data_IF_793291817680
#
_entry.id   IF_793291817680
#
_cell.length_a   1.000
_cell.length_b   1.000
_cell.length_c   1.000
_cell.angle_alpha   90.00
_cell.angle_beta   90.00
_cell.angle_gamma   90.00
#
_symmetry.space_group_name_H-M   'P 1'
#
loop_
_entity.id
_entity.type
_entity.pdbx_description
1 polymer ?
#
# COMPACT_ATOMS: atom_id res chain seq x y z
N UNK A 1 -18.56 -16.07 11.05
CA UNK A 1 -19.40 -14.84 10.18
C UNK A 1 -18.59 -13.64 10.76
N UNK A 2 -18.41 -12.49 9.80
CA UNK A 2 -18.20 -11.12 10.05
C UNK A 2 -19.21 -10.17 9.67
N UNK A 3 -19.61 -9.35 10.44
CA UNK A 3 -20.61 -8.65 10.24
C UNK A 3 -19.49 -7.77 9.89
N UNK A 4 -20.28 -6.22 8.76
CA UNK A 4 -19.86 -5.66 8.30
C UNK A 4 -20.84 -4.68 8.31
N UNK A 5 -19.85 -3.13 8.75
CA UNK A 5 -21.29 -1.80 8.71
C UNK A 5 -20.96 -1.55 7.67
N UNK A 6 -22.28 -1.43 7.02
CA UNK A 6 -22.77 -0.42 6.09
C UNK A 6 -22.77 0.41 5.17
N UNK A 7 -22.78 1.54 6.61
CA UNK A 7 -22.57 2.82 6.65
C UNK A 7 -21.40 2.96 5.94
N UNK A 8 -20.14 2.40 7.22
CA UNK A 8 -18.62 2.34 6.82
C UNK A 8 -17.95 1.61 5.86
N UNK A 9 -19.09 1.08 4.93
CA UNK A 9 -18.63 0.42 3.59
C UNK A 9 -19.37 0.92 2.70
N UNK A 10 -20.06 2.04 2.36
CA UNK A 10 -20.87 2.59 1.15
C UNK A 10 -19.44 3.53 0.69
N UNK A 11 -18.77 3.87 1.58
CA UNK A 11 -18.30 5.28 0.88
C UNK A 11 -16.94 4.52 0.13
N UNK A 12 -16.36 3.06 0.51
CA UNK A 12 -15.63 2.76 -0.05
C UNK A 12 -16.18 1.60 -1.44
N UNK A 13 -17.25 1.77 -1.03
CA UNK A 13 -18.12 1.06 -2.32
C UNK A 13 -17.94 1.98 -3.32
N UNK A 14 -18.75 2.89 -3.36
CA UNK A 14 -18.41 4.54 -4.13
C UNK A 14 -17.77 4.91 -4.93
N UNK A 15 -16.46 4.31 -3.76
CA UNK A 15 -14.80 5.26 -4.45
C UNK A 15 -14.23 4.05 -5.65
N UNK A 16 -15.09 2.75 -5.01
CA UNK A 16 -14.08 1.48 -6.18
C UNK A 16 -15.32 0.97 -7.52
N UNK A 17 -16.53 1.63 -6.75
CA UNK A 17 -17.46 1.71 -8.65
C UNK A 17 -17.60 -0.12 -8.10
N UNK A 18 -18.28 -0.27 -7.01
CA UNK A 18 -18.60 -1.56 -6.64
C UNK A 18 -20.04 -1.98 -5.72
N UNK A 19 -20.63 -3.31 -6.36
CA UNK A 19 -22.03 -3.17 -6.10
C UNK A 19 -22.43 -3.95 -5.17
N UNK A 20 -21.29 -4.63 -4.68
CA UNK A 20 -21.50 -5.86 -3.73
C UNK A 20 -20.55 -5.90 -2.69
N UNK A 21 -20.80 -6.30 -1.62
CA UNK A 21 -19.83 -6.16 0.18
C UNK A 21 -18.53 -7.04 -0.37
N UNK A 22 -18.59 -8.04 -0.87
CA UNK A 22 -17.65 -8.89 -1.09
C UNK A 22 -16.55 -8.22 -2.04
N UNK A 23 -17.14 -7.92 -3.01
CA UNK A 23 -16.70 -7.07 -4.25
C UNK A 23 -16.13 -5.92 -3.38
N UNK A 24 -16.58 -5.21 -2.68
CA UNK A 24 -15.97 -3.92 -2.27
C UNK A 24 -14.72 -3.96 -1.21
N UNK A 25 -14.91 -4.98 -0.34
CA UNK A 25 -14.10 -5.51 0.43
C UNK A 25 -12.62 -5.99 -0.34
N UNK A 26 -13.12 -6.90 -0.94
CA UNK A 26 -11.80 -7.38 -1.81
C UNK A 26 -10.87 -6.81 -3.06
N UNK A 27 -11.82 -5.86 -3.36
CA UNK A 27 -11.11 -4.49 -4.25
C UNK A 27 -10.31 -3.69 -2.88
N UNK A 28 -10.68 -3.38 -1.84
CA UNK A 28 -10.08 -2.31 -0.78
C UNK A 28 -8.91 -2.94 -0.40
N UNK A 29 -8.81 -4.66 0.25
CA UNK A 29 -7.92 -5.24 0.75
C UNK A 29 -6.19 -4.94 0.19
N UNK A 30 -6.22 -5.05 -1.50
CA UNK A 30 -4.82 -4.77 -1.95
C UNK A 30 -4.52 -2.85 -2.06
N UNK A 31 -5.59 -2.06 -1.99
CA UNK A 31 -5.18 -0.89 -1.84
C UNK A 31 -4.90 -0.51 -0.39
N UNK A 32 -5.61 -1.21 1.05
CA UNK A 32 -4.65 -1.43 1.84
C UNK A 32 -3.53 -2.26 2.33
N UNK A 33 -3.07 -2.73 1.85
CA UNK A 33 -1.97 -3.31 1.64
C UNK A 33 -0.63 -2.44 0.86
N UNK A 34 -1.41 -1.65 -0.07
CA UNK A 34 -0.03 -1.07 -0.51
C UNK A 34 0.07 0.44 0.22
N UNK A 35 -1.05 0.94 0.42
CA UNK A 35 -1.13 2.03 1.17
C UNK A 35 0.22 1.55 2.98
N UNK A 36 -0.06 0.44 3.31
CA UNK A 36 1.08 0.12 4.20
C UNK A 36 2.10 0.04 3.76
N UNK A 37 2.73 -0.69 2.79
CA UNK A 37 3.91 -0.97 2.44
C UNK A 37 4.15 0.37 1.90
N UNK A 38 3.82 1.12 1.50
CA UNK A 38 3.88 2.74 0.83
C UNK A 38 4.63 3.43 2.88
N UNK A 39 4.04 3.31 3.85
CA UNK A 39 4.19 3.68 5.04
C UNK A 39 5.19 3.21 4.98
N UNK A 40 5.70 1.63 4.85
CA UNK A 40 6.84 1.04 5.82
C UNK A 40 8.17 1.57 4.81
N UNK A 41 8.24 1.98 3.95
CA UNK A 41 9.24 1.85 2.70
C UNK A 41 10.12 3.40 3.16
N UNK A 42 9.85 4.34 3.52
CA UNK A 42 10.24 5.25 4.31
C UNK A 42 11.40 4.80 5.76
N UNK A 43 10.45 3.99 6.43
CA UNK A 43 11.35 3.87 7.95
C UNK A 43 12.71 2.33 7.51
N UNK A 44 11.92 1.79 6.44
CA UNK A 44 13.02 0.44 6.01
C UNK A 44 14.32 1.83 5.34
N UNK A 45 14.24 2.26 4.46
CA UNK A 45 14.70 3.32 3.40
C UNK A 45 15.63 4.11 4.30
N UNK A 46 15.15 4.25 5.57
CA UNK A 46 16.21 4.96 6.41
C UNK A 46 16.98 4.27 7.01
N UNK A 47 16.49 2.87 7.48
CA UNK A 47 16.97 1.79 8.49
C UNK A 47 18.01 1.06 7.29
N UNK A 48 17.60 1.05 5.88
CA UNK A 48 18.92 1.17 5.06
C UNK A 48 20.49 1.53 5.13
N UNK A 49 21.08 0.82 5.25
CA UNK A 49 22.55 1.55 5.16
C UNK A 49 22.58 1.39 4.08
N UNK A 50 22.95 2.11 3.13
CA UNK A 50 23.22 2.68 1.99
C UNK A 50 24.49 3.50 1.68
N UNK A 51 25.54 2.15 1.01
CA UNK A 51 26.75 2.28 0.59
C UNK A 51 26.69 3.57 -0.49
N UNK A 52 26.87 5.07 -0.30
CA UNK A 52 26.38 6.05 -0.65
C UNK A 52 27.91 6.87 -0.75
N UNK A 53 28.95 5.92 -1.31
CA UNK A 53 30.13 6.11 -1.42
C UNK A 53 30.39 6.57 -2.82
N UNK A 54 31.20 7.67 -3.14
CA UNK A 54 30.92 8.12 -4.72
C UNK A 54 31.60 7.08 -5.57
N UNK A 55 32.96 6.53 -5.67
CA UNK A 55 33.20 5.25 -5.81
C UNK A 55 32.26 3.86 -6.25
N UNK A 56 31.70 3.48 -5.48
CA UNK A 56 30.38 2.95 -5.63
C UNK A 56 29.35 3.38 -6.50
N UNK A 57 29.33 4.43 -6.57
CA UNK A 57 28.01 5.41 -7.13
C UNK A 57 28.34 5.25 -8.36
N UNK A 58 29.25 5.44 -8.88
CA UNK A 58 30.58 5.24 -10.52
C UNK A 58 30.43 4.12 -11.00
N UNK A 59 30.21 3.18 -10.46
CA UNK A 59 30.04 1.61 -11.21
C UNK A 59 28.86 1.51 -11.45
N UNK A 60 27.80 1.91 -10.66
CA UNK A 60 26.49 1.26 -11.29
C UNK A 60 25.79 2.01 -12.16
N UNK A 61 26.31 3.14 -13.11
CA UNK A 61 26.00 3.88 -14.29
C UNK A 61 26.78 3.79 -15.27
N UNK A 62 27.47 2.68 -15.96
CA UNK A 62 27.95 1.76 -16.88
C UNK A 62 27.47 1.41 -16.82
#
# INVERSE_FOLDING_TARGET
MIDIDDEALAPAADELGTTSKVTTVNAALPRVAEQGASRRMPADMMSMELDLDPDTMKGAWR
#
